data_IF_676196743152
#
_entry.id   IF_676196743152
#
_cell.length_a   1.000
_cell.length_b   1.000
_cell.length_c   1.000
_cell.angle_alpha   90.00
_cell.angle_beta   90.00
_cell.angle_gamma   90.00
#
_symmetry.space_group_name_H-M   'P 1'
#
loop_
_entity.id
_entity.type
_entity.pdbx_description
1 polymer ?
#
# COMPACT_ATOMS: atom_id res chain seq x y z
N UNK A 1 -32.72 -9.37 4.94
CA UNK A 1 -31.00 -8.63 5.00
C UNK A 1 -30.24 -10.00 4.73
N UNK A 2 -30.50 -11.09 5.06
CA UNK A 2 -29.12 -12.23 4.98
C UNK A 2 -28.87 -12.15 3.69
N UNK A 3 -29.59 -12.02 1.86
CA UNK A 3 -29.27 -11.97 1.08
C UNK A 3 -28.21 -10.94 -0.09
N UNK A 4 -28.11 -9.90 0.91
CA UNK A 4 -27.17 -8.75 0.46
C UNK A 4 -25.59 -9.22 0.64
N UNK A 5 -25.62 -9.40 1.74
CA UNK A 5 -23.89 -10.18 1.78
C UNK A 5 -23.71 -11.08 1.17
N UNK A 6 -24.32 -12.48 0.84
CA UNK A 6 -24.35 -13.26 0.12
C UNK A 6 -24.07 -12.81 -1.30
N UNK A 7 -24.89 -11.83 -1.87
CA UNK A 7 -24.65 -11.11 -3.27
C UNK A 7 -23.15 -10.23 -3.29
N UNK A 8 -22.74 -9.84 -2.72
CA UNK A 8 -21.58 -8.78 -2.24
C UNK A 8 -20.73 -9.77 -2.03
N UNK A 9 -20.68 -10.72 -1.57
CA UNK A 9 -19.51 -11.22 -1.74
C UNK A 9 -19.04 -12.67 -2.82
N UNK A 10 -20.23 -12.97 -3.79
CA UNK A 10 -19.93 -13.34 -4.83
C UNK A 10 -19.81 -12.68 -6.21
N UNK A 11 -20.27 -11.19 -5.78
CA UNK A 11 -19.48 -9.80 -6.75
C UNK A 11 -17.79 -10.52 -6.53
N UNK A 12 -17.71 -9.67 -5.04
CA UNK A 12 -16.11 -9.74 -4.96
C UNK A 12 -15.14 -10.71 -5.33
N UNK A 13 -16.00 -12.12 -5.27
CA UNK A 13 -15.45 -13.73 -5.98
C UNK A 13 -15.01 -13.61 -7.56
N UNK A 14 -16.11 -12.60 -7.98
CA UNK A 14 -16.48 -12.84 -9.54
C UNK A 14 -15.11 -11.93 -10.10
N UNK A 15 -15.13 -10.86 -9.41
CA UNK A 15 -13.91 -9.60 -9.65
C UNK A 15 -12.62 -10.57 -9.16
N UNK A 16 -12.20 -11.19 -7.87
CA UNK A 16 -11.35 -11.67 -7.83
C UNK A 16 -10.99 -12.86 -9.15
N UNK A 17 -12.01 -13.64 -9.44
CA UNK A 17 -11.79 -15.27 -10.31
C UNK A 17 -11.28 -14.23 -12.18
N UNK A 18 -11.77 -12.69 -12.13
CA UNK A 18 -11.54 -12.39 -13.60
C UNK A 18 -10.02 -11.84 -13.59
N UNK A 19 -9.50 -11.90 -12.58
CA UNK A 19 -8.08 -11.36 -12.87
C UNK A 19 -6.47 -12.86 -13.52
N UNK A 20 -7.68 -14.10 -13.28
CA UNK A 20 -6.95 -15.22 -14.02
C UNK A 20 -6.96 -14.87 -15.54
N UNK A 21 -7.91 -14.21 -16.35
CA UNK A 21 -8.08 -13.62 -17.81
C UNK A 21 -7.45 -11.84 -17.93
N UNK A 22 -7.54 -11.19 -17.01
CA UNK A 22 -7.15 -10.05 -16.97
C UNK A 22 -5.74 -9.39 -17.14
N UNK A 23 -4.91 -9.48 -18.63
CA UNK A 23 -3.48 -9.27 -18.71
C UNK A 23 -2.99 -8.12 -18.08
N UNK A 24 -3.54 -7.12 -17.54
CA UNK A 24 -3.27 -5.92 -16.59
C UNK A 24 -2.90 -6.49 -15.39
N UNK A 25 -3.50 -7.12 -14.89
CA UNK A 25 -2.72 -7.50 -13.89
C UNK A 25 -1.80 -8.36 -13.45
N UNK A 26 -1.38 -9.48 -14.66
CA UNK A 26 -0.60 -9.98 -14.55
C UNK A 26 0.83 -9.08 -15.40
N UNK A 27 0.64 -8.16 -15.64
CA UNK A 27 1.71 -7.16 -16.36
C UNK A 27 1.98 -6.22 -15.12
N UNK A 28 0.96 -5.82 -14.17
CA UNK A 28 1.01 -5.11 -12.62
C UNK A 28 2.05 -5.76 -12.11
N UNK A 29 1.52 -6.95 -11.56
CA UNK A 29 2.72 -7.89 -10.49
C UNK A 29 3.94 -8.53 -11.42
N UNK A 30 3.90 -8.59 -12.67
CA UNK A 30 5.28 -8.62 -12.92
C UNK A 30 6.18 -7.74 -12.54
N UNK A 31 6.10 -6.38 -13.05
CA UNK A 31 6.70 -5.15 -12.83
C UNK A 31 6.65 -4.63 -11.39
N UNK A 32 6.33 -5.20 -10.50
CA UNK A 32 6.46 -4.81 -8.96
C UNK A 32 7.06 -5.85 -8.79
N UNK A 33 6.99 -7.09 -8.74
CA UNK A 33 8.18 -8.17 -9.23
C UNK A 33 9.56 -8.22 -9.47
N UNK A 34 9.67 -7.48 -10.79
CA UNK A 34 10.78 -6.86 -11.03
C UNK A 34 11.63 -5.92 -10.42
N UNK A 35 10.73 -4.62 -10.22
CA UNK A 35 10.50 -3.83 -9.13
C UNK A 35 11.80 -4.01 -8.15
N UNK A 36 10.54 -5.04 -7.25
CA UNK A 36 11.29 -5.68 -5.90
C UNK A 36 12.27 -6.26 -5.75
N UNK A 37 12.33 -7.12 -7.23
CA UNK A 37 14.25 -7.98 -6.70
C UNK A 37 15.14 -7.18 -7.46
N UNK A 38 14.65 -5.71 -8.32
CA UNK A 38 16.05 -4.71 -8.94
C UNK A 38 16.11 -4.38 -7.26
N UNK A 39 15.48 -3.84 -6.74
CA UNK A 39 15.80 -2.93 -5.38
C UNK A 39 16.79 -4.08 -4.59
N UNK A 40 16.14 -5.09 -3.87
CA UNK A 40 16.48 -6.00 -2.91
C UNK A 40 18.08 -6.75 -3.59
N UNK A 41 18.15 -7.07 -4.33
CA UNK A 41 19.27 -7.69 -5.14
C UNK A 41 20.92 -7.45 -4.35
N UNK A 42 20.39 -5.94 -4.21
CA UNK A 42 21.88 -5.78 -3.87
C UNK A 42 22.06 -5.90 -2.06
N UNK A 43 21.19 -6.79 -1.35
CA UNK A 43 21.36 -7.00 0.25
C UNK A 43 21.98 -8.20 -0.28
N UNK A 44 21.33 -9.33 -0.60
CA UNK A 44 21.81 -11.30 -0.16
C UNK A 44 23.36 -10.87 -1.30
N UNK A 45 23.39 -9.85 -2.27
CA UNK A 45 24.79 -9.85 -3.32
C UNK A 45 26.14 -9.24 -1.90
N UNK A 46 25.49 -8.34 -1.18
CA UNK A 46 26.63 -7.65 -0.03
C UNK A 46 26.59 -8.72 1.22
N UNK A 47 25.38 -9.49 1.46
CA UNK A 47 25.31 -10.37 2.73
C UNK A 47 26.63 -11.52 2.40
N UNK A 48 26.05 -12.05 1.52
CA UNK A 48 26.54 -13.19 1.42
C UNK A 48 28.43 -13.48 1.55
N UNK A 49 29.05 -12.64 1.02
CA UNK A 49 30.31 -12.59 0.84
C UNK A 49 31.26 -12.41 1.90
N UNK A 50 30.21 -11.34 2.99
CA UNK A 50 30.59 -10.63 3.76
C UNK A 50 30.52 -11.46 5.38
N UNK A 51 29.43 -12.51 4.88
CA UNK A 51 28.65 -13.40 6.42
C UNK A 51 28.16 -12.83 6.85
N UNK A 52 27.36 -11.34 6.49
CA UNK A 52 26.12 -11.26 7.27
C UNK A 52 24.74 -11.22 7.43
N UNK A 53 23.68 -11.31 8.02
CA UNK A 53 22.40 -11.62 8.29
C UNK A 53 21.25 -10.50 7.68
N UNK A 54 20.27 -10.47 7.23
CA UNK A 54 19.13 -9.89 6.83
C UNK A 54 17.65 -10.20 7.72
N UNK A 55 17.12 -9.40 8.03
CA UNK A 55 15.78 -9.80 8.24
C UNK A 55 14.60 -9.97 7.10
N UNK A 56 14.09 -11.29 8.25
CA UNK A 56 13.20 -12.01 6.93
C UNK A 56 11.69 -11.67 6.82
N UNK A 57 11.48 -10.37 6.68
CA UNK A 57 10.51 -9.43 6.51
C UNK A 57 10.84 -7.83 6.30
N UNK A 58 11.34 -7.57 5.17
CA UNK A 58 11.69 -6.47 4.74
C UNK A 58 10.53 -5.19 3.60
N UNK A 59 9.13 -5.47 4.25
CA UNK A 59 7.96 -5.03 3.86
C UNK A 59 8.55 -3.66 4.88
N UNK A 60 8.53 -3.18 6.27
CA UNK A 60 9.30 -1.93 6.59
C UNK A 60 10.32 -1.12 6.16
N UNK A 61 10.97 -2.11 5.10
CA UNK A 61 12.27 -1.20 4.76
C UNK A 61 12.11 -0.93 2.97
N UNK A 62 11.14 -1.56 2.58
CA UNK A 62 10.70 -1.54 1.13
C UNK A 62 9.57 -0.08 1.31
N UNK A 63 8.70 0.00 2.52
CA UNK A 63 8.08 1.45 3.02
C UNK A 63 9.05 2.29 3.55
N UNK A 64 9.91 2.23 4.14
CA UNK A 64 11.11 3.31 4.30
C UNK A 64 10.70 4.80 3.94
N UNK A 65 11.22 5.60 4.24
CA UNK A 65 10.84 6.74 3.66
C UNK A 65 11.83 6.94 2.66
N UNK A 66 11.44 8.37 1.82
CA UNK A 66 11.71 8.96 0.72
C UNK A 66 13.60 9.34 1.49
N UNK A 67 13.63 9.93 2.17
CA UNK A 67 15.24 10.19 2.83
C UNK A 67 16.01 9.52 2.95
N UNK A 68 15.67 8.10 3.35
CA UNK A 68 15.96 7.03 3.40
C UNK A 68 16.38 6.09 2.34
N UNK A 69 15.49 5.92 1.59
CA UNK A 69 15.31 4.44 0.74
C UNK A 69 15.25 5.42 -0.54
N UNK A 70 15.61 6.00 -0.69
CA UNK A 70 15.03 6.30 -2.64
C UNK A 70 14.12 6.46 -2.76
N UNK A 71 12.93 7.05 -2.14
CA UNK A 71 11.57 7.14 -2.39
C UNK A 71 10.49 6.73 -3.51
N UNK A 72 11.46 6.72 -4.54
CA UNK A 72 10.64 6.27 -6.07
C UNK A 72 9.90 5.01 -5.96
N UNK A 73 10.35 3.88 -5.12
CA UNK A 73 10.18 2.06 -5.03
C UNK A 73 8.50 2.31 -4.38
N UNK A 74 8.77 3.11 -3.26
CA UNK A 74 7.46 3.24 -2.41
C UNK A 74 6.25 4.00 -3.18
N UNK A 75 6.53 5.19 -3.89
CA UNK A 75 5.92 5.19 -4.66
C UNK A 75 5.64 4.61 -5.88
N UNK A 76 6.39 4.17 -6.79
CA UNK A 76 5.84 3.21 -7.82
C UNK A 76 4.89 2.16 -7.31
N UNK A 77 4.94 1.43 -5.93
CA UNK A 77 4.40 0.58 -5.35
C UNK A 77 3.37 0.82 -5.47
N UNK A 78 2.76 2.50 -4.84
CA UNK A 78 1.45 3.08 -4.66
C UNK A 78 0.80 3.43 -6.12
N UNK A 79 1.47 3.43 -7.64
CA UNK A 79 1.09 3.38 -8.44
C UNK A 79 0.68 2.15 -8.86
N UNK A 80 1.17 0.89 -8.91
CA UNK A 80 0.96 -0.28 -9.12
C UNK A 80 -0.36 -0.88 -8.48
N UNK A 81 -0.99 -0.23 -7.15
CA UNK A 81 -2.28 -0.35 -6.73
C UNK A 81 -3.33 0.15 -7.35
N UNK A 82 -2.97 1.83 -7.94
CA UNK A 82 -3.47 2.94 -8.16
C UNK A 82 -3.93 2.24 -10.26
N UNK A 83 -3.07 1.17 -10.41
CA UNK A 83 -2.98 0.64 -11.56
C UNK A 83 -3.76 -0.73 -11.63
N UNK A 84 -4.18 -1.24 -10.45
CA UNK A 84 -5.04 -2.26 -10.08
C UNK A 84 -6.38 -2.05 -10.17
N UNK A 85 -6.50 -0.78 -9.74
CA UNK A 85 -8.00 -0.37 -9.24
C UNK A 85 -8.46 0.65 -10.35
N UNK A 86 -7.50 1.18 -11.41
CA UNK A 86 -7.96 1.86 -12.74
C UNK A 86 -8.96 1.70 -13.27
N UNK A 87 -9.69 0.92 -13.61
CA UNK A 87 -11.25 0.62 -14.54
C UNK A 87 -12.46 -0.14 -13.74
N UNK A 88 -12.09 1.38 -11.90
CA UNK A 88 -13.36 1.11 -11.35
C UNK A 88 -14.42 2.17 -12.13
N UNK A 89 -15.91 1.12 -11.90
CA UNK A 89 -16.25 -0.49 -11.68
C UNK A 89 -15.44 -1.33 -12.16
N UNK A 90 -15.07 -2.71 -11.82
CA UNK A 90 -14.59 -3.28 -12.63
C UNK A 90 -15.08 -4.28 -13.44
N UNK A 91 -16.33 -4.45 -13.68
CA UNK A 91 -16.73 -5.30 -14.42
C UNK A 91 -17.57 -4.48 -15.69
N UNK A 92 -16.83 -5.08 -16.97
CA UNK A 92 -16.93 -5.56 -18.39
C UNK A 92 -18.06 -5.65 -18.95
N UNK A 93 -18.69 -6.11 -19.78
CA UNK A 93 -20.29 -5.92 -20.53
C UNK A 93 -21.23 -6.69 -20.27
N UNK A 94 -21.26 -7.59 -19.17
CA UNK A 94 -22.51 -7.91 -18.12
C UNK A 94 -22.51 -7.05 -17.22
N UNK A 95 -22.50 -5.65 -17.05
CA UNK A 95 -22.27 -5.00 -15.86
C UNK A 95 -23.90 -5.23 -15.44
N UNK A 96 -24.95 -4.71 -16.74
CA UNK A 96 -26.43 -4.63 -16.35
C UNK A 96 -27.05 -5.97 -16.02
N UNK A 97 -26.54 -7.00 -16.62
CA UNK A 97 -27.29 -8.35 -16.25
C UNK A 97 -26.82 -8.78 -15.07
N UNK A 98 -25.88 -8.47 -14.23
CA UNK A 98 -25.32 -8.60 -12.65
C UNK A 98 -25.67 -7.64 -11.77
N UNK A 99 -26.03 -6.60 -12.25
CA UNK A 99 -26.78 -5.45 -11.21
C UNK A 99 -27.91 -5.90 -10.94
N UNK A 100 -29.08 -6.27 -12.37
CA UNK A 100 -30.54 -6.73 -11.71
C UNK A 100 -30.27 -8.29 -11.37
N UNK A 101 -29.58 -9.12 -10.93
CA UNK A 101 -30.03 -10.13 -10.81
C UNK A 101 -29.41 -10.20 -8.89
N UNK A 102 -27.72 -9.44 -8.47
CA UNK A 102 -27.63 -9.51 -7.56
C UNK A 102 -28.16 -8.10 -6.64
N UNK A 103 -28.89 -6.91 -7.41
CA UNK A 103 -29.45 -5.74 -6.77
C UNK A 103 -28.15 -4.83 -6.50
N UNK A 104 -28.93 -3.70 -6.70
CA UNK A 104 -27.89 -2.43 -6.93
C UNK A 104 -27.08 -2.69 -5.58
N UNK A 105 -27.88 -2.57 -4.65
CA UNK A 105 -27.19 -2.51 -2.81
C UNK A 105 -25.92 -3.69 -2.44
N UNK A 106 -26.64 -5.03 -3.26
CA UNK A 106 -25.07 -6.23 -3.38
C UNK A 106 -24.15 -5.52 -4.38
N UNK A 107 -24.58 -5.02 -5.10
CA UNK A 107 -23.48 -4.45 -5.95
C UNK A 107 -22.16 -3.55 -5.66
N UNK A 108 -22.98 -2.74 -5.10
CA UNK A 108 -21.54 -1.62 -4.27
C UNK A 108 -20.84 -2.19 -3.85
N UNK A 109 -21.51 -3.06 -2.62
CA UNK A 109 -21.05 -3.06 -1.58
C UNK A 109 -19.79 -4.07 -2.09
N UNK A 110 -20.39 -5.10 -3.18
CA UNK A 110 -19.17 -6.30 -3.66
C UNK A 110 -17.89 -5.58 -4.37
N UNK A 111 -18.63 -4.62 -4.65
CA UNK A 111 -17.24 -3.47 -5.26
C UNK A 111 -16.03 -3.20 -4.31
N UNK A 112 -16.92 -2.62 -3.57
CA UNK A 112 -15.97 -1.97 -2.18
C UNK A 112 -15.52 -3.28 -1.45
N UNK A 113 -16.01 -4.58 -1.00
CA UNK A 113 -15.38 -5.36 -0.31
C UNK A 113 -14.43 -6.13 -1.71
N UNK A 114 -14.69 -5.95 -3.10
CA UNK A 114 -13.39 -6.87 -3.67
C UNK A 114 -11.99 -6.04 -3.61
N UNK A 115 -12.30 -4.54 -3.69
CA UNK A 115 -11.15 -3.59 -2.73
C UNK A 115 -10.39 -4.03 -1.98
N UNK A 116 -10.89 -4.20 -1.02
CA UNK A 116 -10.34 -4.38 0.29
C UNK A 116 -9.71 -5.82 0.39
N UNK A 117 -9.93 -6.98 0.01
CA UNK A 117 -9.97 -7.70 -0.33
C UNK A 117 -8.18 -7.93 -1.16
N UNK A 118 -8.47 -7.20 -2.63
CA UNK A 118 -7.43 -6.90 -3.47
C UNK A 118 -6.68 -6.11 -2.88
N UNK A 119 -6.18 -5.63 -2.15
CA UNK A 119 -5.72 -4.41 -1.23
C UNK A 119 -4.50 -5.15 -0.57
N UNK A 120 -5.64 -6.00 0.16
CA UNK A 120 -4.67 -7.41 0.87
C UNK A 120 -3.91 -8.33 -0.15
N UNK A 121 -4.44 -8.69 -0.34
CA UNK A 121 -4.36 -9.57 -1.12
C UNK A 121 -2.47 -8.95 -2.00
N UNK A 122 -2.84 -7.66 -2.56
CA UNK A 122 -1.76 -6.98 -3.73
C UNK A 122 -0.37 -6.87 -2.03
N UNK A 123 -0.43 -6.62 -0.97
CA UNK A 123 0.65 -5.80 -0.04
C UNK A 123 0.82 -7.71 0.55
N UNK A 124 -0.03 -8.52 0.40
CA UNK A 124 0.50 -10.03 0.79
C UNK A 124 1.43 -10.31 -0.56
N UNK A 125 1.43 -10.64 -1.44
CA UNK A 125 2.23 -10.94 -2.81
C UNK A 125 3.35 -9.62 -2.80
N UNK A 126 3.88 -8.15 -2.38
CA UNK A 126 5.00 -7.99 -2.33
C UNK A 126 5.64 -8.28 -0.91
N UNK A 127 4.67 -8.60 0.48
CA UNK A 127 5.42 -9.16 1.30
C UNK A 127 6.24 -10.82 0.66
N UNK A 128 5.59 -11.76 0.14
CA UNK A 128 6.11 -13.04 -0.40
C UNK A 128 7.64 -12.57 -1.23
N UNK A 129 7.40 -11.72 -2.38
CA UNK A 129 8.21 -11.39 -2.85
C UNK A 129 9.56 -11.04 -2.41
N UNK A 130 9.69 -10.30 -1.44
CA UNK A 130 10.60 -9.71 -0.61
C UNK A 130 10.99 -10.73 0.17
N UNK A 131 10.44 -11.41 0.89
CA UNK A 131 10.67 -12.51 1.69
C UNK A 131 11.72 -13.38 0.72
N UNK A 132 11.37 -14.13 -0.69
CA UNK A 132 11.52 -14.87 -1.53
C UNK A 132 13.19 -14.39 -1.64
N UNK A 133 13.29 -12.82 -2.14
CA UNK A 133 14.45 -12.26 -2.43
C UNK A 133 15.89 -12.56 -1.04
N UNK A 134 15.50 -12.43 0.24
CA UNK A 134 16.31 -12.04 1.33
C UNK A 134 16.09 -13.70 2.21
N UNK A 135 15.76 -15.23 1.38
CA UNK A 135 15.91 -16.07 1.77
C UNK A 135 17.24 -16.40 1.75
N UNK A 136 17.83 -16.51 1.20
CA UNK A 136 19.73 -16.88 1.11
C UNK A 136 20.59 -15.96 2.62
N UNK A 137 20.08 -15.15 2.93
CA UNK A 137 20.68 -14.02 4.07
C UNK A 137 19.94 -14.26 5.29
N UNK A 138 19.14 -14.87 5.54
CA UNK A 138 18.15 -14.77 6.52
C UNK A 138 18.18 -15.15 7.68
N UNK A 139 17.33 -13.84 8.27
CA UNK A 139 17.71 -14.04 10.58
C UNK A 139 15.87 -13.47 10.68
N UNK A 140 15.40 -14.84 11.55
CA UNK A 140 14.14 -14.89 11.57
C UNK A 140 13.87 -13.86 13.35
N UNK A 141 14.48 -13.57 14.14
CA UNK A 141 14.31 -12.82 15.19
C UNK A 141 14.71 -11.72 15.06
N UNK A 142 15.88 -11.02 14.51
CA UNK A 142 17.01 -9.99 14.81
C UNK A 142 16.61 -9.38 13.42
N UNK A 143 16.85 -7.98 13.28
CA UNK A 143 17.11 -7.28 12.26
C UNK A 143 18.24 -7.23 11.28
N UNK A 144 19.04 -8.10 11.58
CA UNK A 144 20.18 -8.25 10.38
C UNK A 144 21.57 -7.27 10.79
N UNK A 145 22.82 -7.79 11.07
CA UNK A 145 23.97 -6.87 11.27
C UNK A 145 24.02 -6.06 9.61
N UNK A 146 23.45 -6.43 8.68
CA UNK A 146 23.63 -5.40 7.51
C UNK A 146 22.48 -4.04 7.78
N UNK A 147 21.57 -3.81 8.49
CA UNK A 147 20.81 -2.88 8.33
C UNK A 147 21.50 -2.10 9.86
N UNK A 148 22.35 -2.83 10.96
CA UNK A 148 23.01 -1.91 11.94
C UNK A 148 23.91 -1.40 11.01
N UNK A 149 24.33 -1.86 9.98
CA UNK A 149 25.57 -1.40 8.96
C UNK A 149 25.10 -0.07 8.21
N UNK A 150 24.27 -0.42 7.47
CA UNK A 150 23.50 0.85 6.74
C UNK A 150 22.96 1.81 7.86
N UNK A 151 23.08 1.75 9.31
CA UNK A 151 22.55 3.10 9.81
C UNK A 151 23.57 3.94 9.91
N UNK A 152 25.10 3.42 9.85
CA UNK A 152 26.09 4.09 9.84
C UNK A 152 26.58 5.04 8.62
N UNK A 153 26.19 6.16 8.56
CA UNK A 153 26.27 7.49 7.50
C UNK A 153 27.79 7.29 6.46
N UNK A 154 28.38 6.70 7.31
CA UNK A 154 29.69 6.32 6.28
C UNK A 154 30.23 5.34 5.38
N UNK A 155 29.29 4.31 5.83
CA UNK A 155 28.83 2.99 4.99
C UNK A 155 28.32 2.96 3.72
N UNK A 156 27.19 4.05 3.57
CA UNK A 156 26.49 4.34 2.81
C UNK A 156 26.23 4.15 1.59
N UNK A 157 27.38 4.42 0.84
CA UNK A 157 28.05 4.11 -0.44
C UNK A 157 27.72 2.92 -0.96
N UNK A 158 28.09 1.81 0.17
CA UNK A 158 28.54 0.39 0.01
C UNK A 158 26.75 -0.47 -0.49
N UNK A 159 25.52 0.39 0.43
CA UNK A 159 24.09 -0.22 0.26
C UNK A 159 23.48 0.80 -1.18
N UNK A 160 24.32 1.98 -1.71
CA UNK A 160 23.68 2.42 -2.56
C UNK A 160 22.55 3.42 -1.92
N UNK A 161 22.66 4.30 -1.27
CA UNK A 161 22.62 4.81 -0.49
C UNK A 161 20.70 4.76 0.49
N UNK A 162 20.54 3.36 0.68
CA UNK A 162 19.85 2.72 1.55
C UNK A 162 20.16 3.34 2.95
N UNK A 163 19.41 4.10 3.71
CA UNK A 163 19.68 4.36 5.13
C UNK A 163 18.52 3.46 5.76
N UNK A 164 18.34 2.39 6.97
CA UNK A 164 16.95 2.03 7.55
C UNK A 164 17.53 2.90 8.98
N UNK A 165 16.33 3.78 9.61
CA UNK A 165 16.52 4.53 10.72
C UNK A 165 16.99 4.03 12.10
N UNK A 166 18.17 4.33 12.35
CA UNK A 166 18.35 3.90 13.83
C UNK A 166 17.18 3.30 15.24
N UNK A 167 16.46 4.59 14.99
CA UNK A 167 15.59 4.51 16.22
C UNK A 167 14.35 3.32 16.09
N UNK A 168 14.26 3.23 14.61
CA UNK A 168 13.18 1.75 14.41
C UNK A 168 13.98 0.37 14.67
N UNK A 169 14.75 0.27 14.23
CA UNK A 169 15.98 -0.98 14.48
C UNK A 169 16.18 -1.07 16.27
N UNK A 170 16.29 -0.48 16.84
CA UNK A 170 16.66 -0.24 18.07
C UNK A 170 15.40 -0.29 19.24
N UNK A 171 14.46 -0.30 18.92
CA UNK A 171 12.98 -0.17 19.61
C UNK A 171 11.87 -1.14 19.38
N UNK A 172 11.91 -1.32 18.28
CA UNK A 172 11.09 -2.85 17.93
C UNK A 172 11.39 -4.05 17.18
N UNK A 173 10.55 -4.67 17.50
CA UNK A 173 10.63 -6.29 16.88
C UNK A 173 10.27 -6.36 15.53
N UNK A 174 11.26 -6.46 14.54
CA UNK A 174 11.03 -7.30 13.12
C UNK A 174 9.28 -7.55 13.22
N UNK A 175 8.86 -8.39 13.80
CA UNK A 175 7.73 -8.85 13.70
C UNK A 175 6.23 -7.56 13.97
N UNK A 176 6.75 -7.09 14.78
CA UNK A 176 5.55 -6.20 14.68
C UNK A 176 5.82 -5.15 13.95
N UNK A 177 7.21 -5.10 14.13
CA UNK A 177 7.22 -3.88 12.68
C UNK A 177 6.57 -4.28 11.29
N UNK A 178 6.56 -5.48 10.73
CA UNK A 178 6.41 -5.99 9.89
C UNK A 178 4.47 -6.27 9.77
N UNK A 179 4.04 -6.24 10.20
CA UNK A 179 2.69 -6.49 10.84
C UNK A 179 1.84 -4.99 10.82
N UNK A 180 2.58 -4.16 11.37
CA UNK A 180 2.04 -2.75 11.41
C UNK A 180 2.53 -2.33 9.70
N UNK A 181 3.22 -2.24 9.58
CA UNK A 181 3.86 -1.66 7.90
C UNK A 181 2.13 -2.60 7.04
N UNK A 182 2.62 -4.12 7.19
CA UNK A 182 1.14 -4.34 6.33
C UNK A 182 0.14 -3.91 6.62
N UNK A 183 -0.57 -3.85 7.91
CA UNK A 183 -1.44 -3.74 7.52
C UNK A 183 -2.08 -2.27 7.27
N UNK A 184 -1.04 -1.09 7.53
CA UNK A 184 -1.03 0.62 7.32
C UNK A 184 -0.82 0.59 5.90
N UNK A 185 -0.47 -0.33 4.98
CA UNK A 185 0.10 -0.38 3.32
C UNK A 185 -1.36 -0.65 3.03
N UNK A 186 -1.58 -1.53 3.56
CA UNK A 186 -2.87 -2.22 3.03
C UNK A 186 -4.00 -1.60 3.32
N UNK A 187 -4.27 -0.65 4.28
CA UNK A 187 -5.70 0.32 4.07
C UNK A 187 -4.98 1.62 3.16
N UNK A 188 -3.85 1.88 3.16
CA UNK A 188 -4.21 3.17 2.26
C UNK A 188 -3.75 2.82 1.01
N UNK A 189 -3.60 1.10 -0.05
CA UNK A 189 -4.22 0.57 -1.02
C UNK A 189 -5.58 0.74 -1.15
N UNK A 190 -6.06 0.39 -0.42
CA UNK A 190 -7.37 0.23 -0.07
C UNK A 190 -8.35 1.69 -0.10
N UNK A 191 -7.44 2.58 0.44
CA UNK A 191 -8.21 3.81 0.21
C UNK A 191 -8.15 4.34 -1.26
N UNK A 192 -6.60 4.30 -1.52
CA UNK A 192 -6.67 5.06 -3.39
C UNK A 192 -7.34 4.61 -4.12
N UNK A 193 -7.62 2.45 -3.99
CA UNK A 193 -8.99 2.14 -4.25
C UNK A 193 -10.56 2.15 -4.11
N UNK A 194 -10.83 2.82 -3.23
CA UNK A 194 -11.95 3.61 -2.89
C UNK A 194 -11.93 5.12 -3.51
N UNK A 195 -11.04 5.98 -3.30
CA UNK A 195 -10.81 6.83 -3.95
C UNK A 195 -11.06 6.92 -5.44
N UNK A 196 -10.71 6.21 -6.24
CA UNK A 196 -10.87 5.84 -7.84
C UNK A 196 -12.16 5.65 -7.81
N UNK A 197 -12.59 4.88 -7.20
CA UNK A 197 -13.92 3.92 -7.56
C UNK A 197 -15.14 5.34 -6.87
N UNK A 198 -14.71 6.03 -5.82
CA UNK A 198 -15.94 7.11 -5.57
C UNK A 198 -16.07 8.26 -6.46
N UNK A 199 -14.51 8.90 -7.00
CA UNK A 199 -14.28 9.76 -8.40
C UNK A 199 -14.96 9.33 -9.63
N UNK A 200 -14.55 7.98 -10.07
CA UNK A 200 -15.38 7.30 -11.39
C UNK A 200 -16.96 7.58 -11.04
N UNK A 201 -17.37 6.98 -9.86
CA UNK A 201 -19.03 6.78 -9.89
C UNK A 201 -19.27 8.42 -9.63
N UNK A 202 -19.04 9.32 -8.71
CA UNK A 202 -19.46 11.07 -9.45
C UNK A 202 -19.39 11.24 -10.84
N UNK A 203 -17.73 11.46 -11.12
CA UNK A 203 -17.46 12.11 -12.76
C UNK A 203 -18.11 11.29 -14.02
N UNK A 204 -18.49 9.91 -13.86
CA UNK A 204 -19.21 8.69 -14.71
C UNK A 204 -17.84 8.51 -15.81
N UNK A 205 -16.95 9.05 -15.31
CA UNK A 205 -15.31 8.92 -16.42
C UNK A 205 -13.98 8.34 -15.53
N UNK A 206 -13.52 7.96 -16.25
CA UNK A 206 -12.53 6.74 -15.33
C UNK A 206 -10.87 7.78 -14.87
N UNK A 207 -10.93 8.93 -15.70
CA UNK A 207 -9.65 9.36 -15.69
C UNK A 207 -9.30 10.87 -14.28
N UNK A 208 -10.13 11.14 -13.91
CA UNK A 208 -10.33 11.89 -12.65
C UNK A 208 -9.92 11.26 -11.11
N UNK A 209 -10.97 9.84 -11.18
CA UNK A 209 -10.38 9.09 -10.01
C UNK A 209 -8.49 8.92 -10.13
N UNK A 210 -8.02 8.08 -11.05
CA UNK A 210 -7.08 7.86 -11.37
C UNK A 210 -5.87 9.22 -11.42
N UNK A 211 -6.23 10.33 -11.85
CA UNK A 211 -5.55 11.59 -11.34
C UNK A 211 -5.24 11.93 -9.92
N UNK A 212 -6.20 11.80 -9.27
CA UNK A 212 -6.81 12.43 -7.65
C UNK A 212 -6.01 11.57 -6.97
N UNK A 213 -5.87 10.27 -7.03
CA UNK A 213 -5.05 9.36 -6.56
C UNK A 213 -3.73 9.00 -6.20
N UNK A 214 -2.77 9.70 -7.97
CA UNK A 214 -1.77 9.98 -8.55
C UNK A 214 -1.23 11.04 -7.73
N UNK A 215 -1.77 11.91 -7.75
CA UNK A 215 -1.95 13.30 -6.93
C UNK A 215 -1.51 13.22 -5.45
N UNK A 216 -2.26 12.75 -4.88
CA UNK A 216 -2.11 11.85 -3.38
C UNK A 216 -0.63 11.30 -3.69
N UNK A 217 -0.42 10.22 -4.12
CA UNK A 217 0.94 9.50 -4.07
C UNK A 217 2.22 10.21 -4.56
N UNK A 218 2.04 11.02 -5.02
CA UNK A 218 3.24 12.12 -5.63
C UNK A 218 3.25 13.20 -4.73
N UNK A 219 2.38 13.32 -3.51
CA UNK A 219 2.69 14.32 -2.31
C UNK A 219 3.51 13.79 -1.93
N UNK A 220 3.60 12.32 -1.22
CA UNK A 220 4.55 11.70 -0.40
C UNK A 220 5.78 12.27 -0.82
N UNK A 221 6.78 12.22 -1.46
CA UNK A 221 7.88 13.00 -1.69
C UNK A 221 8.07 14.42 -1.73
N UNK A 222 6.82 15.24 -2.23
CA UNK A 222 7.31 16.41 -1.90
C UNK A 222 6.78 16.80 -0.22
N UNK A 223 6.16 16.47 0.48
CA UNK A 223 5.44 16.74 1.48
C UNK A 223 7.06 16.42 2.78
N UNK A 224 7.78 15.60 2.14
CA UNK A 224 9.20 15.15 2.62
C UNK A 224 10.30 15.86 2.16
N UNK A 225 9.99 16.67 1.14
CA UNK A 225 11.35 17.46 0.71
C UNK A 225 10.64 18.56 1.46
N UNK A 226 9.49 19.48 1.82
CA UNK A 226 9.36 20.47 2.24
C UNK A 226 9.40 20.32 4.08
N UNK A 227 9.30 19.57 4.18
CA UNK A 227 9.35 19.04 5.71
C UNK A 227 10.15 19.87 6.72
N UNK A 228 9.86 20.98 7.33
CA UNK A 228 10.67 21.92 8.10
C UNK A 228 9.30 21.83 9.65
N UNK A 229 9.83 22.55 10.45
CA UNK A 229 9.28 22.43 12.02
C UNK A 229 7.76 23.22 11.36
N UNK A 230 7.75 24.15 10.84
CA UNK A 230 6.79 24.43 10.59
C UNK A 230 5.46 23.82 9.59
N UNK A 231 5.81 23.11 8.59
CA UNK A 231 5.12 22.21 7.84
C UNK A 231 4.81 21.06 8.54
N UNK A 232 5.25 20.81 9.75
CA UNK A 232 4.59 19.14 10.03
C UNK A 232 3.11 18.43 10.05
N UNK A 233 2.28 19.84 10.09
CA UNK A 233 1.17 19.46 9.55
C UNK A 233 0.69 18.70 8.34
N UNK A 234 1.64 19.19 7.08
CA UNK A 234 1.22 18.49 6.12
C UNK A 234 1.44 16.64 6.32
N UNK A 235 2.22 16.39 7.07
CA UNK A 235 2.21 14.58 7.34
C UNK A 235 0.92 14.42 7.88
N UNK A 236 -0.10 14.98 8.31
CA UNK A 236 -1.57 14.57 8.77
C UNK A 236 -2.26 15.03 7.75
N UNK A 237 -1.72 14.95 6.76
CA UNK A 237 -3.21 14.61 5.74
C UNK A 237 -2.09 13.64 4.23
N UNK A 238 -0.98 13.25 4.43
CA UNK A 238 -0.41 12.16 3.00
C UNK A 238 -0.66 10.68 3.78
N UNK A 239 -1.98 9.76 3.30
CA UNK A 239 -1.89 8.39 3.88
C UNK A 239 -1.05 7.93 3.41
N UNK A 240 0.03 8.30 2.32
CA UNK A 240 1.16 7.33 1.70
C UNK A 240 2.51 7.52 2.45
N UNK A 241 2.58 8.73 3.26
CA UNK A 241 3.84 9.08 4.24
C UNK A 241 3.35 8.20 5.65
N UNK A 242 2.01 7.72 6.04
CA UNK A 242 1.57 6.74 6.74
C UNK A 242 2.26 5.45 7.30
N UNK A 243 2.36 5.11 5.50
CA UNK A 243 2.95 3.47 5.56
C UNK A 243 4.32 3.47 6.03
N UNK A 244 4.86 4.16 6.21
CA UNK A 244 6.37 4.50 6.52
C UNK A 244 6.55 4.52 7.97
N UNK A 245 7.14 3.51 8.60
CA UNK A 245 7.05 2.76 10.21
C UNK A 245 7.95 4.31 10.98
N UNK A 246 8.75 4.82 10.18
CA UNK A 246 9.46 6.16 10.85
C UNK A 246 9.01 7.43 11.26
N UNK A 247 7.64 7.65 10.26
CA UNK A 247 6.85 8.68 10.75
C UNK A 247 6.06 8.34 12.12
N UNK A 248 6.12 7.53 13.06
CA UNK A 248 5.36 7.39 14.07
C UNK A 248 6.38 8.02 15.44
N UNK A 249 5.74 8.31 16.03
CA UNK A 249 5.96 9.22 17.63
C UNK A 249 6.61 8.90 18.15
N UNK A 250 6.53 7.64 18.18
CA UNK A 250 7.85 6.44 19.01
C UNK A 250 8.77 6.39 18.32
N UNK A 251 9.16 7.12 17.70
CA UNK A 251 10.51 6.72 16.51
C UNK A 251 11.16 8.19 16.34
N UNK A 252 10.23 8.93 15.75
CA UNK A 252 11.07 10.34 15.68
C UNK A 252 10.85 11.38 16.22
N UNK A 253 10.41 10.94 17.61
CA UNK A 253 10.17 12.46 18.30
C UNK A 253 8.89 13.23 18.72
N UNK A 254 8.85 13.91 19.30
CA UNK A 254 7.51 14.57 19.75
C UNK A 254 6.89 15.44 18.02
N UNK A 255 6.10 15.61 18.14
CA UNK A 255 5.19 16.09 16.77
C UNK A 255 4.82 15.36 15.91
N UNK A 256 5.45 14.09 15.47
CA UNK A 256 4.77 12.90 14.69
C UNK A 256 3.34 11.98 15.35
N UNK A 257 3.01 11.30 14.31
CA UNK A 257 1.76 10.55 14.52
C UNK A 257 1.45 9.44 15.21
N UNK A 258 0.28 9.03 16.33
CA UNK A 258 0.31 7.49 16.89
C UNK A 258 -0.32 6.80 16.05
N UNK A 259 0.70 5.27 15.88
CA UNK A 259 -0.50 4.21 15.38
C UNK A 259 -2.14 4.32 15.30
N UNK A 260 -3.05 4.43 16.48
CA UNK A 260 -4.01 4.66 16.65
C UNK A 260 -4.20 5.69 15.95
N UNK A 261 -3.85 6.62 15.32
CA UNK A 261 -4.17 7.78 14.40
C UNK A 261 -4.29 7.45 13.48
N UNK A 262 -3.35 6.63 13.01
CA UNK A 262 -2.98 6.42 11.48
C UNK A 262 -4.15 5.34 11.31
N UNK A 263 -4.88 4.21 12.16
CA UNK A 263 -6.09 3.74 11.99
C UNK A 263 -6.97 4.10 11.92
N UNK A 264 -7.46 5.23 12.64
CA UNK A 264 -8.78 6.10 12.89
C UNK A 264 -8.89 6.41 11.81
N UNK A 265 -7.87 7.16 11.27
CA UNK A 265 -8.03 8.07 10.32
C UNK A 265 -8.43 7.72 9.08
N UNK A 266 -7.50 6.44 8.15
CA UNK A 266 -7.51 5.83 6.90
C UNK A 266 -8.89 4.78 7.53
N UNK A 267 -9.25 4.61 8.16
CA UNK A 267 -10.47 4.21 8.67
C UNK A 267 -11.56 4.94 8.37
N UNK A 268 -11.57 5.95 8.72
CA UNK A 268 -12.83 7.20 8.75
C UNK A 268 -12.69 7.66 7.42
N UNK A 269 -11.77 7.99 6.78
CA UNK A 269 -11.69 8.40 5.58
C UNK A 269 -12.40 7.47 4.11
N UNK A 270 -12.04 5.61 4.50
CA UNK A 270 -12.56 5.00 4.13
C UNK A 270 -14.09 4.67 3.85
N UNK A 271 -14.82 4.84 5.56
CA UNK A 271 -16.03 5.29 5.88
C UNK A 271 -16.54 5.57 5.07
N UNK A 272 -16.52 7.00 4.54
CA UNK A 272 -17.13 8.17 4.42
C UNK A 272 -16.71 8.18 2.48
N UNK A 273 -15.94 7.01 1.99
CA UNK A 273 -15.78 6.91 0.57
C UNK A 273 -17.25 6.22 0.61
N UNK A 274 -16.85 5.09 1.20
CA UNK A 274 -18.24 4.21 0.84
C UNK A 274 -19.51 4.56 1.06
N UNK A 275 -19.53 5.71 2.10
CA UNK A 275 -21.12 6.24 2.31
C UNK A 275 -21.33 7.35 0.65
N UNK A 276 -20.61 8.33 0.41
CA UNK A 276 -20.26 8.70 -0.95
C UNK A 276 -20.48 8.06 -2.37
N UNK A 277 -20.07 6.93 -2.34
CA UNK A 277 -20.17 5.73 -3.55
C UNK A 277 -21.53 5.32 -3.30
N UNK A 278 -22.21 4.65 -1.58
CA UNK A 278 -23.53 4.35 -1.79
C UNK A 278 -24.70 5.34 -1.98
N UNK A 279 -24.29 6.80 -1.61
CA UNK A 279 -25.39 7.68 -2.10
C UNK A 279 -25.05 8.15 -3.64
N UNK A 280 -24.25 8.20 -4.12
CA UNK A 280 -24.09 8.16 -5.69
C UNK A 280 -24.50 6.72 -6.71
N UNK A 281 -24.45 5.78 -6.26
CA UNK A 281 -25.00 4.87 -6.95
C UNK A 281 -26.76 4.27 -6.30
N UNK A 282 -27.02 5.17 -5.73
CA UNK A 282 -28.63 5.41 -5.66
C UNK A 282 -28.95 6.57 -6.43
N UNK A 283 -28.76 7.47 -6.40
CA UNK A 283 -28.77 8.70 -7.10
C UNK A 283 -29.16 8.62 -8.58
N UNK A 284 -28.37 7.42 -8.99
CA UNK A 284 -28.54 7.15 -10.96
C UNK A 284 -29.74 6.39 -10.40
N UNK A 285 -30.34 6.08 -9.55
CA UNK A 285 -31.92 5.42 -9.86
C UNK A 285 -33.23 6.98 -10.31
N UNK A 286 -32.86 7.82 -10.52
CA UNK A 286 -33.91 9.05 -11.39
C UNK A 286 -33.26 9.33 -12.37
#
# INVERSE_FOLDING_TARGET
>A
MKDGFKSATIIATLNLLSWKKDYRIWSVGTVIMVLIIRYLIGVPLYALPNGKTSTALLLPVLLADAMNSNGLLKVLIFFGGILLFCDAPFLKDNKWFLIHRAGRRGWWKGECLYIAIASFIYMAFIAVCSFLVVLPCLEWNGWGSIWEISSNKLMNYVLYSKVYPKNVISSTNVWNAAFYSYVVSSLTVMLLGYLVYAFNVITGKNWPGILAASCLVLGDPVVIYFYHEQTSWMMLFSPVNWSSIENLKKYSGEGMLTSVYVYAVSLSICAILMMVIKEKTQEMDL
#
